data_IF_827455477894
#
_entry.id   IF_827455477894
#
_cell.length_a   1.000
_cell.length_b   1.000
_cell.length_c   1.000
_cell.angle_alpha   90.00
_cell.angle_beta   90.00
_cell.angle_gamma   90.00
#
_symmetry.space_group_name_H-M   'P 1'
#
loop_
_entity.id
_entity.type
_entity.pdbx_description
1 polymer ?
#
# COMPACT_ATOMS: atom_id res chain seq x y z
N UNK A 1 -16.06 -3.95 -11.50
CA UNK A 1 -16.29 -2.56 -12.27
C UNK A 1 -15.31 -2.43 -13.18
N UNK A 2 -15.97 -2.36 -14.39
CA UNK A 2 -14.75 -2.17 -15.63
C UNK A 2 -14.43 -0.98 -15.44
N UNK A 3 -13.33 -0.46 -16.26
CA UNK A 3 -12.72 0.61 -16.43
C UNK A 3 -13.95 1.25 -17.20
N UNK A 4 -13.53 2.96 -17.21
CA UNK A 4 -14.01 4.06 -18.50
C UNK A 4 -13.19 3.90 -19.77
N UNK A 5 -13.90 3.66 -20.54
CA UNK A 5 -13.15 4.13 -22.09
C UNK A 5 -12.35 5.32 -22.18
N UNK A 6 -11.00 4.06 -22.87
CA UNK A 6 -9.78 5.39 -23.17
C UNK A 6 -8.91 4.70 -23.77
N UNK A 7 -8.09 5.79 -24.58
CA UNK A 7 -6.68 5.48 -24.99
C UNK A 7 -5.80 4.51 -23.79
N UNK A 8 -4.91 4.08 -23.82
CA UNK A 8 -4.12 3.35 -22.99
C UNK A 8 -4.72 3.53 -21.41
N UNK A 9 -5.27 2.79 -20.81
CA UNK A 9 -6.26 3.01 -19.70
C UNK A 9 -5.21 2.81 -18.46
N UNK A 10 -5.15 3.48 -17.53
CA UNK A 10 -4.36 3.04 -16.06
C UNK A 10 -4.97 2.84 -14.76
N UNK A 11 -5.26 1.50 -14.65
CA UNK A 11 -6.01 0.82 -13.82
C UNK A 11 -5.24 1.35 -12.20
N UNK A 12 -5.54 2.01 -11.66
CA UNK A 12 -4.45 1.97 -9.69
C UNK A 12 -5.22 0.91 -8.90
N UNK A 13 -4.57 -0.35 -8.64
CA UNK A 13 -4.55 -0.92 -7.44
C UNK A 13 -3.84 -0.73 -6.49
N UNK A 14 -5.47 -1.00 -5.27
CA UNK A 14 -4.95 -0.05 -4.05
C UNK A 14 -5.01 -0.93 -2.78
N UNK A 15 -4.49 -0.93 -1.46
CA UNK A 15 -5.00 -1.51 -0.81
C UNK A 15 -4.21 -2.82 -0.59
N UNK A 16 -3.02 -3.37 -1.54
CA UNK A 16 -2.73 -4.55 -2.06
C UNK A 16 -1.75 -4.95 -0.94
N UNK A 17 -1.28 -6.18 -0.21
CA UNK A 17 -0.42 -6.88 0.28
C UNK A 17 0.70 -7.32 -0.31
N UNK A 18 1.80 -7.28 0.37
CA UNK A 18 3.00 -7.81 0.14
C UNK A 18 2.78 -8.98 -0.12
N UNK A 19 3.51 -9.38 -1.32
CA UNK A 19 3.21 -10.78 -1.50
C UNK A 19 3.54 -11.10 -3.34
N UNK A 20 3.29 -12.44 -3.71
CA UNK A 20 3.25 -12.64 -4.97
C UNK A 20 1.78 -12.56 -5.31
N UNK A 21 1.42 -12.06 -6.74
CA UNK A 21 -0.06 -11.71 -7.11
C UNK A 21 -0.39 -12.36 -8.72
N UNK A 22 -1.23 -12.07 -8.96
CA UNK A 22 -1.53 -12.67 -10.49
C UNK A 22 -2.44 -11.41 -11.20
N UNK A 23 -2.32 -11.06 -12.35
CA UNK A 23 -2.94 -10.31 -13.16
C UNK A 23 -3.69 -10.24 -14.62
N UNK A 24 -4.61 -10.59 -14.86
CA UNK A 24 -5.37 -10.40 -16.46
C UNK A 24 -6.14 -9.34 -16.37
N UNK A 25 -6.47 -9.12 -18.02
CA UNK A 25 -7.56 -8.19 -18.21
C UNK A 25 -8.57 -9.17 -18.82
N UNK A 26 -9.68 -8.70 -19.16
CA UNK A 26 -10.41 -9.35 -19.86
C UNK A 26 -11.55 -8.13 -20.51
N UNK A 27 -11.66 -8.43 -21.55
CA UNK A 27 -12.87 -7.29 -22.42
C UNK A 27 -14.32 -7.99 -22.18
N UNK A 28 -14.79 -7.18 -21.78
CA UNK A 28 -16.72 -7.60 -21.25
C UNK A 28 -17.44 -6.80 -22.67
N UNK A 29 -18.19 -7.56 -23.11
CA UNK A 29 -19.18 -6.69 -24.08
C UNK A 29 -20.56 -5.75 -23.26
N UNK A 30 -21.57 -5.67 -23.62
CA UNK A 30 -22.55 -5.20 -23.58
C UNK A 30 -23.54 -5.84 -22.69
N UNK A 31 -23.65 -7.38 -22.94
CA UNK A 31 -24.46 -8.35 -22.00
C UNK A 31 -23.69 -8.68 -20.94
N UNK A 32 -22.28 -8.59 -20.58
CA UNK A 32 -21.72 -8.77 -19.36
C UNK A 32 -20.85 -10.10 -20.06
N UNK A 33 -20.41 -10.53 -20.81
CA UNK A 33 -19.59 -11.56 -21.52
C UNK A 33 -18.27 -11.39 -21.75
N UNK A 34 -17.54 -12.29 -21.55
CA UNK A 34 -16.20 -11.98 -22.10
C UNK A 34 -15.35 -12.44 -23.28
N UNK A 35 -15.58 -11.43 -24.16
CA UNK A 35 -15.02 -11.30 -25.63
C UNK A 35 -13.30 -11.93 -25.51
N UNK A 36 -12.08 -11.22 -24.66
CA UNK A 36 -11.25 -11.61 -24.68
C UNK A 36 -10.94 -11.36 -23.62
N UNK A 37 -9.47 -12.30 -23.30
CA UNK A 37 -8.64 -12.05 -22.07
C UNK A 37 -7.43 -12.17 -22.29
N UNK A 38 -6.98 -11.53 -21.06
CA UNK A 38 -5.08 -12.04 -21.50
C UNK A 38 -4.56 -13.20 -20.28
N UNK A 39 -3.29 -14.00 -20.62
CA UNK A 39 -3.14 -14.42 -20.03
C UNK A 39 -2.94 -13.88 -18.26
N UNK A 40 -3.28 -14.60 -17.46
CA UNK A 40 -2.45 -14.50 -16.05
C UNK A 40 -1.40 -14.41 -15.92
N UNK A 41 -0.67 -13.06 -15.58
CA UNK A 41 0.70 -12.61 -15.12
C UNK A 41 1.30 -12.16 -13.78
N UNK A 42 2.04 -12.87 -13.14
CA UNK A 42 2.48 -12.78 -12.32
C UNK A 42 3.12 -11.67 -11.88
N UNK A 43 2.92 -10.85 -10.72
CA UNK A 43 3.81 -10.11 -10.00
C UNK A 43 3.59 -9.73 -8.90
N UNK A 44 5.49 -8.75 -8.02
CA UNK A 44 5.55 -8.96 -6.55
C UNK A 44 5.58 -7.69 -6.25
N UNK A 45 4.73 -7.13 -5.08
CA UNK A 45 4.24 -6.67 -4.31
C UNK A 45 5.66 -6.33 -3.16
N UNK A 46 6.56 -5.70 -3.41
CA UNK A 46 7.44 -5.55 -1.76
C UNK A 46 6.87 -4.34 -1.78
N UNK A 47 6.69 -4.15 -0.14
CA UNK A 47 6.76 -3.31 1.32
C UNK A 47 8.24 -2.38 1.18
N UNK A 48 8.33 -1.44 1.21
CA UNK A 48 9.32 -0.13 1.15
C UNK A 48 8.81 -0.09 2.59
N UNK A 49 10.21 -0.61 3.38
CA UNK A 49 10.03 -0.31 4.74
C UNK A 49 11.47 0.50 5.50
N UNK A 50 11.43 1.76 5.52
CA UNK A 50 12.63 2.09 6.06
C UNK A 50 12.88 2.10 7.71
N UNK A 51 13.63 1.31 7.69
CA UNK A 51 14.31 1.17 9.10
C UNK A 51 15.57 2.24 9.00
N UNK A 52 14.58 2.71 10.30
CA UNK A 52 15.86 3.74 11.20
C UNK A 52 16.52 4.74 10.65
N UNK A 53 15.62 6.38 10.14
CA UNK A 53 15.96 7.06 11.07
C UNK A 53 15.52 7.36 12.17
N UNK A 54 16.27 7.49 13.28
CA UNK A 54 16.00 7.84 14.97
C UNK A 54 15.17 9.49 14.31
N UNK A 55 13.94 9.37 15.29
CA UNK A 55 12.83 11.08 15.60
C UNK A 55 14.26 11.58 16.21
N UNK A 56 14.17 13.02 15.83
CA UNK A 56 15.39 13.31 16.25
C UNK A 56 14.47 13.75 18.00
N UNK A 57 15.14 13.27 18.99
CA UNK A 57 15.38 13.45 20.20
C UNK A 57 14.69 14.91 20.83
N UNK A 58 13.14 14.80 20.99
CA UNK A 58 12.28 15.66 21.90
C UNK A 58 12.82 15.76 23.12
N UNK A 59 13.79 16.14 23.40
CA UNK A 59 14.14 17.18 24.84
C UNK A 59 12.98 16.79 25.49
N UNK A 60 13.00 15.86 26.30
CA UNK A 60 11.70 15.96 27.78
C UNK A 60 12.24 16.55 28.25
N UNK A 61 11.76 17.55 29.08
CA UNK A 61 12.03 18.32 30.72
C UNK A 61 12.26 17.13 31.35
N UNK A 62 13.51 17.70 32.42
CA UNK A 62 14.02 17.02 33.58
C UNK A 62 12.66 17.04 34.33
N UNK A 63 11.82 16.60 34.91
CA UNK A 63 11.28 16.25 35.83
C UNK A 63 11.60 15.66 37.09
N UNK A 64 12.84 15.26 37.33
CA UNK A 64 13.09 15.02 38.84
C UNK A 64 13.86 15.19 39.64
N UNK A 65 13.23 16.80 40.43
CA UNK A 65 13.61 17.12 41.48
C UNK A 65 13.09 17.68 42.29
N UNK A 66 12.33 16.23 42.91
CA UNK A 66 11.38 17.10 44.39
C UNK A 66 11.97 15.55 44.96
N UNK A 67 12.53 15.31 46.22
CA UNK A 67 12.90 14.73 47.12
C UNK A 67 12.45 15.76 48.10
N UNK A 68 11.50 14.85 48.65
CA UNK A 68 11.50 15.49 49.98
C UNK A 68 12.08 15.07 51.16
N UNK A 69 13.39 16.19 52.16
CA UNK A 69 13.89 16.12 52.63
C UNK A 69 13.04 15.81 54.29
N UNK A 70 12.70 14.84 54.97
CA UNK A 70 12.20 14.17 56.03
C UNK A 70 13.37 14.20 57.06
N UNK A 71 13.22 14.49 58.21
CA UNK A 71 14.14 14.74 59.34
C UNK A 71 14.84 13.48 60.04
#
# INVERSE_FOLDING_TARGET
PAGVPGRSPVFPLKNLDRGTHQVAVEIIDGDGMTVESTPSQPFHLHRVSIAGQPLPEVDTPLVSAIEPSER
#
